data_IF_091685768587
#
_entry.id   IF_091685768587
#
_cell.length_a   1.000
_cell.length_b   1.000
_cell.length_c   1.000
_cell.angle_alpha   90.00
_cell.angle_beta   90.00
_cell.angle_gamma   90.00
#
_symmetry.space_group_name_H-M   'P 1'
#
loop_
_entity.id
_entity.type
_entity.pdbx_description
1 polymer ?
#
# COMPACT_ATOMS: atom_id res chain seq x y z
N UNK A 1 -31.22 19.68 0.26
CA UNK A 1 -30.54 18.80 0.97
C UNK A 1 -29.91 18.00 -0.10
N UNK A 2 -28.87 17.94 -0.74
CA UNK A 2 -28.32 16.90 -1.34
C UNK A 2 -27.87 16.00 -0.91
N UNK A 3 -28.42 14.65 -0.98
CA UNK A 3 -27.67 13.47 0.03
C UNK A 3 -26.58 12.98 -1.20
N UNK A 4 -25.60 13.59 -0.86
CA UNK A 4 -24.44 12.69 -1.26
C UNK A 4 -24.52 11.18 -0.84
N UNK A 5 -23.99 10.43 -2.12
CA UNK A 5 -24.10 9.27 -1.90
C UNK A 5 -22.90 8.40 -1.97
N UNK A 6 -22.76 8.25 -0.49
CA UNK A 6 -21.06 7.60 -0.09
C UNK A 6 -20.88 6.76 -0.44
N UNK A 7 -19.45 6.73 -1.49
CA UNK A 7 -19.35 5.50 -2.20
C UNK A 7 -18.68 4.90 -1.64
N UNK A 8 -19.04 3.71 -0.59
CA UNK A 8 -18.35 3.11 0.42
C UNK A 8 -17.48 2.55 -0.32
N UNK A 9 -15.76 2.68 0.02
CA UNK A 9 -14.52 1.69 -0.27
C UNK A 9 -13.91 0.97 1.13
N UNK A 10 -14.73 -0.03 1.26
CA UNK A 10 -14.16 -0.28 2.26
C UNK A 10 -12.86 -1.60 2.07
N UNK A 11 -11.78 -1.02 2.38
CA UNK A 11 -10.20 -1.29 2.71
C UNK A 11 -10.18 -2.61 3.75
N UNK A 12 -9.33 -3.63 3.89
CA UNK A 12 -8.85 -4.98 4.53
C UNK A 12 -7.75 -4.45 5.13
N UNK A 13 -7.81 -3.91 5.88
CA UNK A 13 -6.44 -3.23 6.47
C UNK A 13 -6.66 -4.33 7.90
N UNK A 14 -5.64 -4.94 8.23
CA UNK A 14 -4.83 -5.67 9.16
C UNK A 14 -4.58 -4.47 10.56
N UNK A 15 -5.54 -4.08 11.33
CA UNK A 15 -4.86 -3.02 12.11
C UNK A 15 -4.84 -3.95 13.54
N UNK A 16 -3.83 -4.25 13.23
CA UNK A 16 -3.03 -4.38 15.16
C UNK A 16 -3.01 -3.09 15.52
N UNK A 17 -3.70 -2.95 16.82
CA UNK A 17 -4.27 -1.68 17.82
C UNK A 17 -3.55 -2.18 19.26
N UNK A 18 -2.67 -1.17 19.40
CA UNK A 18 -2.05 -1.42 21.02
C UNK A 18 -2.28 -0.03 21.46
N UNK A 19 -3.06 0.31 23.09
CA UNK A 19 -2.59 1.08 24.06
C UNK A 19 -2.72 0.59 25.17
N UNK A 20 -1.40 1.12 25.57
CA UNK A 20 -0.69 1.19 26.62
C UNK A 20 -0.07 -0.11 27.11
N UNK A 21 0.44 -0.53 25.60
CA UNK A 21 1.64 -1.58 25.72
C UNK A 21 0.79 -2.91 26.15
N UNK A 22 -0.28 -3.25 25.67
CA UNK A 22 -1.56 -4.47 25.69
C UNK A 22 -2.07 -4.34 24.69
N UNK A 23 -1.83 -5.39 24.20
CA UNK A 23 -2.54 -6.44 22.39
C UNK A 23 -4.18 -6.14 22.61
N UNK A 24 -4.93 -5.10 22.52
CA UNK A 24 -6.43 -5.74 22.46
C UNK A 24 -6.88 -6.77 21.63
N UNK A 25 -6.80 -7.67 22.84
CA UNK A 25 -7.31 -9.30 21.90
C UNK A 25 -8.64 -9.34 21.30
N UNK A 26 -9.41 -8.11 21.48
CA UNK A 26 -10.72 -8.71 20.81
C UNK A 26 -11.60 -7.18 19.89
N UNK A 27 -10.74 -6.76 18.78
CA UNK A 27 -11.53 -6.07 18.03
C UNK A 27 -12.24 -6.58 16.62
N UNK A 28 -13.16 -6.65 16.46
CA UNK A 28 -13.52 -7.23 14.96
C UNK A 28 -14.70 -6.44 14.97
N UNK A 29 -14.14 -5.69 13.36
CA UNK A 29 -14.82 -5.11 12.49
C UNK A 29 -15.83 -5.86 12.14
N UNK A 30 -17.28 -4.44 12.04
CA UNK A 30 -18.85 -4.89 11.86
C UNK A 30 -18.77 -4.80 10.27
N UNK A 31 -18.23 -4.54 9.47
CA UNK A 31 -18.21 -3.97 8.14
C UNK A 31 -18.16 -5.46 7.19
N UNK A 32 -19.16 -6.18 6.27
CA UNK A 32 -18.49 -7.30 5.79
C UNK A 32 -19.60 -7.24 4.49
N UNK A 33 -19.24 -6.31 3.26
CA UNK A 33 -19.90 -5.96 1.87
C UNK A 33 -18.87 -6.38 0.97
N UNK A 34 -19.82 -7.10 0.04
CA UNK A 34 -18.86 -7.59 -1.35
C UNK A 34 -18.42 -6.26 -1.96
N UNK A 35 -17.27 -6.26 -1.61
CA UNK A 35 -16.54 -5.78 -2.76
C UNK A 35 -16.86 -5.57 -4.56
N UNK A 36 -17.54 -4.09 -4.94
CA UNK A 36 -17.71 -4.09 -6.42
C UNK A 36 -16.14 -3.81 -6.95
N UNK A 37 -15.53 -4.47 -7.79
CA UNK A 37 -14.05 -4.21 -8.26
C UNK A 37 -14.31 -3.26 -9.23
N UNK A 38 -13.70 -1.66 -9.69
CA UNK A 38 -14.18 -0.88 -10.78
C UNK A 38 -13.07 -1.70 -11.67
N UNK A 39 -12.49 -1.32 -12.95
CA UNK A 39 -11.84 -2.49 -13.94
C UNK A 39 -10.66 -0.83 -13.76
N UNK A 40 -10.97 0.49 -13.39
CA UNK A 40 -9.76 1.39 -12.96
C UNK A 40 -9.51 1.53 -12.18
N UNK A 41 -9.68 0.79 -10.65
CA UNK A 41 -9.41 0.99 -9.53
C UNK A 41 -8.29 0.13 -9.08
N UNK A 42 -7.37 0.32 -8.53
CA UNK A 42 -6.01 -0.32 -7.94
C UNK A 42 -6.58 -0.43 -6.52
N UNK A 43 -6.90 -1.45 -5.49
CA UNK A 43 -6.45 -1.10 -4.57
C UNK A 43 -5.28 -1.55 -3.71
N UNK A 44 -4.69 -0.70 -3.14
CA UNK A 44 -3.23 -1.22 -2.13
C UNK A 44 -3.59 -1.92 -0.85
N UNK A 45 -2.70 -3.11 -0.58
CA UNK A 45 -3.07 -3.56 0.63
C UNK A 45 -1.37 -3.55 1.36
N UNK A 46 -1.33 -3.68 2.36
CA UNK A 46 0.05 -3.69 3.18
C UNK A 46 1.02 -4.78 2.63
N UNK A 47 0.54 -6.13 2.17
CA UNK A 47 0.92 -7.23 2.12
C UNK A 47 1.46 -7.62 0.76
N UNK A 48 0.99 -6.59 -0.32
CA UNK A 48 1.18 -6.76 -1.56
C UNK A 48 2.03 -5.95 -2.15
N UNK A 49 3.20 -6.51 -2.82
CA UNK A 49 4.25 -6.04 -3.64
C UNK A 49 4.28 -4.96 -4.42
N UNK A 50 5.12 -3.87 -4.38
CA UNK A 50 5.05 -2.55 -4.80
C UNK A 50 5.03 -3.00 -6.29
N UNK A 51 6.14 -3.70 -6.57
CA UNK A 51 6.38 -4.23 -8.17
C UNK A 51 5.35 -4.72 -8.74
N UNK A 52 4.78 -5.18 -7.74
CA UNK A 52 3.69 -5.95 -8.87
C UNK A 52 2.02 -5.16 -8.55
N UNK A 53 2.21 -4.24 -7.97
CA UNK A 53 0.81 -3.03 -8.13
C UNK A 53 1.95 -2.35 -9.20
N UNK A 54 2.91 -1.69 -9.59
CA UNK A 54 3.43 -1.16 -10.11
C UNK A 54 3.11 -1.49 -11.89
N UNK A 55 3.01 -2.74 -11.94
CA UNK A 55 3.12 -3.46 -13.57
C UNK A 55 1.96 -3.63 -13.69
N UNK A 56 0.47 -3.98 -12.91
CA UNK A 56 -0.79 -3.99 -13.20
C UNK A 56 -0.95 -2.59 -13.21
N UNK A 57 -0.55 -1.44 -12.78
CA UNK A 57 -1.14 -0.21 -13.21
C UNK A 57 -0.69 0.10 -14.23
N UNK A 58 0.84 0.05 -14.66
CA UNK A 58 1.15 0.03 -16.02
C UNK A 58 0.71 -0.27 -17.31
N UNK A 59 0.35 -2.03 -16.70
CA UNK A 59 -0.34 -2.26 -17.80
C UNK A 59 -1.93 -1.88 -18.44
N UNK A 60 -2.80 -1.17 -16.99
CA UNK A 60 -3.68 -0.63 -17.32
C UNK A 60 -4.07 0.05 -18.38
N UNK A 61 -2.95 1.44 -18.20
CA UNK A 61 -2.41 2.31 -19.13
C UNK A 61 -2.16 1.69 -20.52
N UNK A 62 -1.46 0.96 -20.41
CA UNK A 62 -0.78 0.11 -21.91
C UNK A 62 -1.67 -0.62 -23.10
N UNK A 63 -2.07 -2.01 -22.06
CA UNK A 63 -3.16 -2.91 -22.43
C UNK A 63 -4.23 -2.94 -22.55
N UNK A 64 -5.24 -1.98 -21.24
CA UNK A 64 -6.42 -1.80 -21.30
C UNK A 64 -6.38 -0.76 -22.06
N UNK A 65 -5.76 0.06 -21.89
CA UNK A 65 -5.96 1.72 -22.91
C UNK A 65 -6.76 2.41 -21.79
N UNK A 66 -6.46 2.53 -20.74
CA UNK A 66 -7.09 3.33 -19.74
C UNK A 66 -6.19 5.07 -19.76
N UNK A 67 -7.32 5.77 -19.90
CA UNK A 67 -7.03 7.38 -19.86
C UNK A 67 -6.70 7.40 -18.40
N UNK A 68 -7.48 6.83 -17.13
CA UNK A 68 -7.03 7.19 -16.32
C UNK A 68 -6.91 5.86 -15.17
N UNK A 69 -6.72 5.93 -13.89
CA UNK A 69 -6.86 4.91 -12.77
C UNK A 69 -7.06 5.71 -11.68
N UNK A 70 -7.58 4.74 -10.80
CA UNK A 70 -7.21 5.41 -9.42
C UNK A 70 -6.91 3.99 -8.57
N UNK A 71 -6.03 5.25 -7.46
CA UNK A 71 -4.75 3.90 -6.63
C UNK A 71 -5.61 4.25 -5.34
N UNK A 72 -6.44 3.45 -4.40
CA UNK A 72 -6.98 3.27 -3.33
C UNK A 72 -5.84 2.83 -2.34
N UNK A 73 -6.20 3.26 -0.81
CA UNK A 73 -5.42 2.73 0.13
C UNK A 73 -5.82 3.31 1.42
N UNK A 74 -5.70 2.41 2.96
CA UNK A 74 -6.31 2.96 3.56
C UNK A 74 -5.34 2.95 4.82
N UNK A 75 -5.14 3.25 5.90
CA UNK A 75 -4.34 2.95 7.05
C UNK A 75 -2.56 2.63 6.87
N UNK A 76 -2.21 1.58 7.14
CA UNK A 76 -0.23 0.77 6.65
C UNK A 76 -0.62 0.95 5.06
N UNK A 77 -1.57 0.62 4.61
CA UNK A 77 -1.30 1.07 2.83
C UNK A 77 -0.75 1.70 2.30
N UNK A 78 -1.43 3.31 3.00
CA UNK A 78 -1.06 4.45 2.13
C UNK A 78 0.36 4.63 1.79
N UNK A 79 1.56 4.24 2.72
CA UNK A 79 2.97 4.73 2.32
C UNK A 79 3.09 3.73 0.71
N UNK A 80 2.49 3.10 0.44
CA UNK A 80 2.96 1.36 -0.41
C UNK A 80 1.78 2.39 -1.59
N UNK A 81 0.68 3.00 -1.73
CA UNK A 81 -0.14 3.72 -2.81
C UNK A 81 0.79 4.62 -3.10
N UNK A 82 1.45 5.15 -2.33
CA UNK A 82 2.21 6.78 -2.87
C UNK A 82 3.50 6.33 -3.50
N UNK A 83 4.58 5.21 -2.95
CA UNK A 83 5.52 4.88 -3.70
C UNK A 83 4.91 4.07 -5.19
N UNK A 84 4.27 3.49 -5.24
CA UNK A 84 3.54 2.81 -6.43
C UNK A 84 3.35 3.93 -7.16
N UNK A 85 2.31 5.42 -6.79
CA UNK A 85 1.90 6.57 -7.92
C UNK A 85 3.61 6.76 -8.67
N UNK A 86 4.49 7.29 -7.11
CA UNK A 86 5.41 7.70 -7.25
C UNK A 86 6.64 6.96 -8.81
N UNK A 87 6.41 5.76 -8.67
CA UNK A 87 6.88 4.79 -9.74
C UNK A 87 6.43 4.53 -10.69
N UNK A 88 5.12 4.84 -11.02
CA UNK A 88 4.21 4.79 -12.35
C UNK A 88 4.51 6.37 -13.10
N UNK A 89 4.59 7.60 -12.25
CA UNK A 89 4.80 8.78 -12.78
C UNK A 89 5.73 8.76 -13.53
N UNK A 90 7.00 8.05 -13.16
CA UNK A 90 7.96 7.88 -13.83
C UNK A 90 8.29 7.23 -14.88
N UNK A 91 7.37 5.84 -15.09
CA UNK A 91 7.30 5.06 -16.35
C UNK A 91 6.67 5.66 -17.46
N UNK A 92 5.46 6.46 -16.91
CA UNK A 92 4.58 7.04 -17.87
C UNK A 92 4.29 8.67 -17.91
N UNK A 93 5.16 8.94 -18.79
CA UNK A 93 4.93 10.64 -18.88
C UNK A 93 3.38 11.17 -19.13
N UNK A 94 3.80 12.60 -18.65
CA UNK A 94 2.21 13.55 -19.18
C UNK A 94 1.53 13.07 -18.33
N UNK A 95 1.44 12.27 -16.37
CA UNK A 95 0.66 11.84 -16.03
C UNK A 95 -0.02 13.05 -14.98
N UNK A 96 -1.03 13.71 -15.09
CA UNK A 96 -1.62 14.28 -13.94
C UNK A 96 -2.04 13.87 -13.18
N UNK A 97 -2.13 14.07 -11.28
CA UNK A 97 -2.49 13.67 -10.40
C UNK A 97 -3.58 14.45 -9.61
N UNK A 98 -4.58 13.56 -9.21
CA UNK A 98 -5.46 14.19 -7.95
C UNK A 98 -5.26 13.25 -7.00
N UNK A 99 -5.35 14.14 -5.42
CA UNK A 99 -4.85 13.11 -4.07
C UNK A 99 -6.24 13.69 -3.78
N UNK A 100 -7.28 13.01 -3.01
CA UNK A 100 -8.56 12.80 -2.15
C UNK A 100 -8.18 12.23 -0.69
N UNK A 101 -8.07 13.08 0.36
CA UNK A 101 -7.83 12.45 1.37
C UNK A 101 -8.91 12.13 2.39
N UNK A 102 -9.54 10.97 2.96
CA UNK A 102 -10.82 11.30 3.81
C UNK A 102 -10.46 10.17 4.95
N UNK A 103 -11.36 10.58 6.19
CA UNK A 103 -11.60 9.51 7.43
C UNK A 103 -12.85 8.68 6.95
N UNK A 104 -12.65 7.28 7.25
CA UNK A 104 -13.39 6.19 7.35
C UNK A 104 -13.59 6.16 8.66
N UNK A 105 -15.27 5.94 9.69
CA UNK A 105 -15.32 5.42 10.23
C UNK A 105 -15.82 4.10 10.38
N UNK A 106 -15.15 3.09 10.83
CA UNK A 106 -14.88 1.68 11.13
C UNK A 106 -15.72 1.21 12.22
N UNK A 107 -17.05 0.74 12.52
CA UNK A 107 -17.61 0.39 13.91
C UNK A 107 -16.74 -0.87 14.15
N UNK A 108 -16.37 -1.49 15.50
CA UNK A 108 -16.18 -2.58 15.63
C UNK A 108 -16.71 -2.77 17.29
N UNK A 109 -16.68 -4.12 17.14
CA UNK A 109 -16.95 -4.93 18.43
C UNK A 109 -16.05 -4.92 19.28
N UNK A 110 -16.10 -4.07 20.57
CA UNK A 110 -14.85 -4.13 21.75
C UNK A 110 -15.55 -5.45 23.06
N UNK A 111 -14.91 -6.12 22.80
CA UNK A 111 -15.55 -7.37 23.63
C UNK A 111 -14.61 -7.17 25.27
N UNK A 112 -15.63 -6.38 26.45
CA UNK A 112 -14.14 -6.38 28.04
C UNK A 112 -14.73 -7.06 28.90
N UNK A 113 -13.77 -7.17 29.98
CA UNK A 113 -14.22 -7.52 30.85
C UNK A 113 -14.85 -7.05 31.83
N UNK A 114 -15.66 -7.75 32.34
CA UNK A 114 -16.20 -6.30 33.27
C UNK A 114 -16.64 -7.00 35.09
N UNK A 115 -15.58 -7.51 35.18
CA UNK A 115 -16.13 -8.49 36.38
C UNK A 115 -14.77 -9.37 36.65
N UNK A 116 -14.74 -9.52 37.91
CA UNK A 116 -13.47 -10.95 38.38
C UNK A 116 -13.90 -12.15 37.78
N UNK A 117 -15.35 -12.80 37.61
CA UNK A 117 -15.61 -13.96 37.07
C UNK A 117 -15.56 -14.19 35.55
N UNK A 118 -15.30 -15.71 34.95
CA UNK A 118 -14.66 -15.77 33.07
C UNK A 118 -15.85 -15.63 32.78
N UNK A 119 -17.05 -15.52 33.31
CA UNK A 119 -18.33 -14.80 32.26
C UNK A 119 -18.59 -13.72 32.27
N UNK A 120 -17.84 -12.74 32.92
CA UNK A 120 -18.42 -11.58 32.49
C UNK A 120 -18.15 -10.69 31.81
N UNK A 121 -18.52 -10.98 30.72
CA UNK A 121 -18.57 -9.86 29.12
C UNK A 121 -19.09 -8.91 29.24
N UNK A 122 -19.08 -7.32 28.31
CA UNK A 122 -19.90 -6.85 27.99
C UNK A 122 -19.08 -6.32 26.36
N UNK A 123 -19.67 -6.38 25.73
CA UNK A 123 -19.65 -6.11 24.42
C UNK A 123 -19.90 -4.72 24.04
N UNK A 124 -19.25 -3.58 23.54
CA UNK A 124 -19.07 -2.34 23.59
C UNK A 124 -19.36 -2.21 21.70
N UNK A 125 -19.65 -1.51 20.98
CA UNK A 125 -19.63 -1.01 19.98
C UNK A 125 -19.24 0.49 19.98
N UNK A 126 -17.62 0.72 19.62
CA UNK A 126 -16.47 1.82 19.43
C UNK A 126 -16.37 1.80 17.99
N UNK A 127 -16.34 3.38 17.63
CA UNK A 127 -15.96 3.83 15.96
C UNK A 127 -14.31 4.35 16.08
N UNK A 128 -13.99 3.45 14.75
CA UNK A 128 -12.51 3.68 14.84
C UNK A 128 -12.37 4.05 13.87
N UNK A 129 -12.09 4.99 13.05
CA UNK A 129 -11.49 6.20 12.32
C UNK A 129 -10.22 5.74 11.78
N UNK A 130 -10.29 5.25 10.41
CA UNK A 130 -9.03 5.01 9.76
C UNK A 130 -9.18 6.29 8.11
N UNK A 131 -7.45 6.55 7.95
CA UNK A 131 -7.28 7.29 7.03
C UNK A 131 -6.76 6.63 5.60
N UNK A 132 -7.87 7.52 4.93
CA UNK A 132 -8.09 6.65 3.09
C UNK A 132 -7.13 7.36 2.61
N UNK A 133 -6.36 7.22 1.34
CA UNK A 133 -6.33 8.08 0.38
C UNK A 133 -6.81 7.52 -1.02
N UNK A 134 -6.95 8.32 -1.86
CA UNK A 134 -7.45 8.11 -3.41
C UNK A 134 -6.42 9.04 -4.02
N UNK A 135 -5.85 8.30 -5.21
CA UNK A 135 -4.79 9.46 -5.68
C UNK A 135 -5.23 8.60 -7.41
N UNK A 136 -5.58 9.70 -7.96
CA UNK A 136 -6.38 9.86 -9.64
C UNK A 136 -5.06 9.88 -10.29
N UNK A 137 -4.58 9.11 -11.07
CA UNK A 137 -3.83 9.48 -12.03
C UNK A 137 -4.20 9.39 -13.63
N UNK A 138 -4.00 10.44 -14.07
CA UNK A 138 -4.56 10.73 -15.87
C UNK A 138 -3.68 11.03 -16.63
N UNK A 139 -3.71 11.05 -17.58
CA UNK A 139 -3.00 11.34 -19.16
C UNK A 139 -4.03 12.66 -19.67
N UNK A 140 -5.00 12.95 -18.94
CA UNK A 140 -6.02 14.10 -19.23
C UNK A 140 -5.30 15.21 -18.36
N UNK A 141 -5.64 16.05 -18.85
CA UNK A 141 -5.61 17.02 -17.18
C UNK A 141 -6.69 17.28 -16.84
N UNK A 142 -6.61 17.34 -15.34
CA UNK A 142 -7.54 17.38 -14.14
C UNK A 142 -7.53 18.94 -14.01
N UNK A 143 -8.61 18.90 -12.82
CA UNK A 143 -9.16 20.14 -12.29
C UNK A 143 -7.77 20.87 -11.63
N UNK A 144 -7.67 21.97 -11.74
CA UNK A 144 -6.13 22.19 -11.33
C UNK A 144 -6.55 23.21 -10.60
N UNK A 145 -7.81 23.57 -9.99
CA UNK A 145 -8.32 24.44 -8.48
C UNK A 145 -8.53 23.41 -7.98
N UNK A 146 -8.16 22.15 -7.52
CA UNK A 146 -8.26 21.11 -6.90
C UNK A 146 -7.08 21.34 -5.92
N UNK A 147 -7.19 21.47 -4.52
CA UNK A 147 -6.46 21.53 -3.74
C UNK A 147 -5.17 20.34 -3.68
N UNK A 148 -5.84 18.97 -4.24
CA UNK A 148 -4.86 17.80 -4.20
C UNK A 148 -4.12 17.49 -5.71
N UNK A 149 -4.73 18.53 -6.10
CA UNK A 149 -3.77 18.63 -7.89
C UNK A 149 -2.27 18.89 -7.33
N UNK A 150 -1.68 17.86 -8.90
CA UNK A 150 -0.67 18.23 -9.08
C UNK A 150 -0.45 17.77 -10.52
N UNK A 151 0.63 18.68 -11.48
CA UNK A 151 1.35 18.56 -12.28
C UNK A 151 1.80 17.74 -12.66
N UNK A 152 2.08 17.09 -14.47
CA UNK A 152 2.60 16.28 -14.63
C UNK A 152 4.45 16.38 -14.10
N UNK A 153 5.20 15.13 -13.94
CA UNK A 153 6.22 15.56 -13.60
C UNK A 153 6.98 16.10 -15.32
N UNK A 154 8.65 16.28 -14.99
CA UNK A 154 9.13 16.97 -15.98
C UNK A 154 9.71 15.58 -16.64
N UNK A 155 9.64 15.56 -17.90
CA UNK A 155 10.16 14.18 -19.05
C UNK A 155 11.41 13.77 -19.14
N UNK A 156 12.32 14.83 -18.25
CA UNK A 156 13.96 14.54 -17.58
C UNK A 156 14.10 13.64 -16.38
N UNK A 157 13.00 13.48 -15.79
CA UNK A 157 12.96 12.40 -14.76
C UNK A 157 11.94 11.49 -15.18
N UNK A 158 11.41 11.07 -16.22
CA UNK A 158 10.87 9.65 -17.12
C UNK A 158 11.84 9.09 -17.68
N UNK A 159 12.68 8.04 -16.55
CA UNK A 159 12.94 6.80 -17.14
C UNK A 159 11.84 6.28 -17.91
N UNK A 160 12.38 6.29 -19.52
CA UNK A 160 11.45 5.98 -20.56
C UNK A 160 12.10 4.60 -20.35
N UNK A 161 10.67 3.51 -20.38
CA UNK A 161 11.13 2.14 -20.40
C UNK A 161 11.72 1.83 -21.57
N UNK A 162 13.19 1.98 -21.72
CA UNK A 162 13.96 1.81 -22.55
C UNK A 162 13.49 -0.36 -22.45
N UNK A 163 12.56 -0.56 -22.92
CA UNK A 163 12.62 -2.08 -22.63
C UNK A 163 11.98 -3.17 -24.14
N UNK A 164 12.77 -2.55 -25.27
CA UNK A 164 12.28 -3.13 -26.47
C UNK A 164 13.84 -3.41 -26.90
N UNK A 165 13.92 -5.08 -26.64
CA UNK A 165 15.47 -6.02 -26.80
C UNK A 165 16.22 -5.57 -25.67
N UNK A 166 16.50 -6.53 -24.67
CA UNK A 166 17.18 -7.68 -24.04
C UNK A 166 16.62 -8.75 -23.66
N UNK A 167 16.81 -9.18 -24.83
CA UNK A 167 16.55 -11.04 -24.79
C UNK A 167 16.50 -11.75 -23.13
N UNK A 168 15.60 -12.25 -23.12
CA UNK A 168 15.80 -13.44 -21.89
C UNK A 168 17.27 -14.28 -22.32
N UNK A 169 18.24 -13.83 -21.14
CA UNK A 169 19.68 -14.81 -20.87
C UNK A 169 20.06 -14.11 -19.04
N UNK A 170 19.28 -14.28 -18.18
CA UNK A 170 19.85 -14.96 -16.84
C UNK A 170 19.58 -15.84 -16.28
N UNK A 171 19.36 -17.13 -16.41
CA UNK A 171 19.02 -18.19 -15.26
C UNK A 171 19.70 -18.09 -14.48
N UNK A 172 18.74 -18.01 -13.17
CA UNK A 172 19.06 -18.59 -11.95
C UNK A 172 20.46 -18.66 -11.25
N UNK A 173 20.48 -17.58 -10.43
CA UNK A 173 21.32 -17.45 -9.04
C UNK A 173 20.80 -16.96 -7.86
N UNK A 174 20.24 -18.07 -7.66
CA UNK A 174 20.62 -18.29 -6.01
C UNK A 174 20.04 -16.98 -4.50
N UNK A 175 19.23 -17.42 -4.14
CA UNK A 175 18.57 -17.39 -2.64
C UNK A 175 20.44 -16.90 -1.92
N UNK A 176 20.17 -15.72 -1.51
CA UNK A 176 21.54 -15.20 -0.10
C UNK A 176 20.27 -15.49 0.83
N UNK A 177 19.97 -16.12 1.72
CA UNK A 177 19.57 -16.47 2.71
C UNK A 177 20.50 -15.74 3.66
N UNK A 178 19.99 -15.26 5.46
CA UNK A 178 20.70 -14.92 6.08
C UNK A 178 21.52 -15.92 6.71
N UNK A 179 21.85 -16.89 6.34
CA UNK A 179 23.42 -17.85 6.78
C UNK A 179 24.21 -17.41 6.19
N UNK A 180 24.39 -16.32 5.04
CA UNK A 180 25.64 -16.20 4.40
C UNK A 180 26.48 -15.29 5.52
N UNK A 181 26.02 -14.09 6.32
CA UNK A 181 26.33 -13.44 7.12
C UNK A 181 27.67 -13.89 8.21
N UNK A 182 27.32 -15.23 8.40
CA UNK A 182 27.52 -15.72 9.75
C UNK A 182 29.12 -16.80 9.65
N UNK A 183 29.50 -16.62 8.39
CA UNK A 183 30.65 -17.52 8.25
C UNK A 183 31.91 -16.48 7.90
N UNK A 184 31.61 -15.25 7.42
CA UNK A 184 32.31 -13.77 7.32
C UNK A 184 33.00 -13.25 8.58
N UNK A 185 32.35 -13.70 9.80
CA UNK A 185 33.14 -13.63 11.19
C UNK A 185 34.21 -14.30 11.81
N UNK A 186 33.91 -15.47 11.04
CA UNK A 186 34.99 -16.78 11.82
C UNK A 186 35.99 -16.36 11.20
N UNK A 187 36.53 -16.17 9.82
CA UNK A 187 37.60 -16.33 9.15
C UNK A 187 37.94 -14.84 9.30
N UNK A 188 37.70 -14.15 10.06
CA UNK A 188 38.60 -12.80 10.60
C UNK A 188 39.23 -13.08 11.48
N UNK A 189 38.70 -13.37 12.17
CA UNK A 189 39.85 -13.92 14.53
C UNK A 189 40.62 -14.95 13.36
N UNK A 190 40.48 -15.75 12.88
CA UNK A 190 41.41 -17.00 12.26
C UNK A 190 42.75 -16.65 11.74
N UNK A 191 42.40 -15.54 10.68
CA UNK A 191 43.24 -14.76 9.81
C UNK A 191 44.25 -13.73 10.61
N UNK A 192 44.26 -13.14 11.82
CA UNK A 192 45.09 -11.88 12.95
C UNK A 192 45.83 -13.42 13.82
N UNK A 193 45.36 -14.21 14.04
CA UNK A 193 46.07 -15.51 15.04
C UNK A 193 47.42 -15.97 14.15
N UNK A 194 47.11 -16.22 12.87
CA UNK A 194 48.23 -16.58 12.14
C UNK A 194 49.51 -15.57 11.74
N UNK A 195 49.48 -14.45 11.92
CA UNK A 195 50.35 -13.50 11.23
C UNK A 195 51.08 -13.16 12.74
N UNK A 196 50.94 -13.52 14.24
CA UNK A 196 51.94 -12.92 15.16
C UNK A 196 52.62 -14.12 15.49
N UNK A 197 52.73 -15.32 15.07
CA UNK A 197 53.94 -16.36 15.11
C UNK A 197 55.12 -16.38 14.19
#
# INVERSE_FOLDING_TARGET
MVVHKVQNSNFEDTIETREQGKTIENLKPLVKQPIERCPDEIRVQQTRSIRDLVEIASEKFRKDGLKSIRVRASGRAIPNAIAVCEIVKRRIPNLHQQTDISLQSIPHELIQKTGDSLDDVTTKIINRSVACIEITLSTFALDKENPGYQQPIDQSFVKEAVLDAVQSNNLNKKVSSRYARRRYSKNIVDRIEQSIV
#
